data_IF_187847779189
#
_entry.id   IF_187847779189
#
_cell.length_a   1.000
_cell.length_b   1.000
_cell.length_c   1.000
_cell.angle_alpha   90.00
_cell.angle_beta   90.00
_cell.angle_gamma   90.00
#
_symmetry.space_group_name_H-M   'P 1'
#
loop_
_entity.id
_entity.type
_entity.pdbx_description
1 polymer ?
#
# COMPACT_ATOMS: atom_id res chain seq x y z
N UNK A 1 -13.57 -17.99 -17.96
CA UNK A 1 -12.66 -18.06 -16.33
C UNK A 1 -11.61 -17.90 -16.61
N UNK A 2 -10.98 -16.54 -16.67
CA UNK A 2 -9.21 -16.98 -16.22
C UNK A 2 -8.68 -16.34 -15.19
N UNK A 3 -8.36 -17.63 -14.17
CA UNK A 3 -7.85 -17.26 -13.32
C UNK A 3 -6.33 -16.25 -13.61
N UNK A 4 -6.37 -15.50 -13.52
CA UNK A 4 -5.20 -14.71 -13.07
C UNK A 4 -4.50 -14.70 -11.64
N UNK A 5 -3.82 -15.41 -11.51
CA UNK A 5 -3.48 -15.59 -10.10
C UNK A 5 -2.23 -14.62 -9.90
N UNK A 6 -2.31 -13.46 -9.14
CA UNK A 6 -1.50 -12.75 -8.76
C UNK A 6 -0.52 -13.98 -8.03
N UNK A 7 1.08 -13.77 -8.48
CA UNK A 7 2.08 -14.14 -8.05
C UNK A 7 2.18 -13.73 -6.93
N UNK A 8 2.12 -14.16 -5.77
CA UNK A 8 2.88 -13.78 -4.35
C UNK A 8 4.32 -14.06 -4.72
N UNK A 9 4.82 -12.82 -4.91
CA UNK A 9 6.70 -13.10 -4.72
C UNK A 9 7.12 -13.63 -3.55
N UNK A 10 8.17 -14.59 -3.14
CA UNK A 10 8.35 -15.00 -2.02
C UNK A 10 9.67 -14.11 -1.81
N UNK A 11 10.03 -14.32 0.22
CA UNK A 11 9.80 -13.04 0.90
C UNK A 11 11.33 -13.55 0.71
N UNK A 12 11.91 -13.13 0.02
CA UNK A 12 13.88 -13.22 0.32
C UNK A 12 14.41 -12.07 1.20
N UNK A 13 14.77 -12.64 2.24
CA UNK A 13 15.90 -12.38 3.16
C UNK A 13 17.05 -11.12 2.88
N UNK A 14 16.33 -9.95 4.00
CA UNK A 14 16.90 -9.02 3.84
C UNK A 14 16.86 -7.59 2.15
N UNK A 15 15.97 -7.19 2.17
CA UNK A 15 15.71 -5.74 1.03
C UNK A 15 16.50 -4.82 1.29
N UNK A 16 18.05 -4.49 0.68
CA UNK A 16 18.54 -3.60 0.63
C UNK A 16 17.56 -2.28 0.97
N UNK A 17 17.83 -0.85 1.07
CA UNK A 17 17.20 0.51 0.93
C UNK A 17 16.57 0.65 -0.56
N UNK A 18 17.66 0.59 -1.72
CA UNK A 18 17.37 0.48 -2.90
C UNK A 18 16.17 -0.35 -3.07
N UNK A 19 16.26 -1.51 -2.77
CA UNK A 19 15.13 -2.24 -2.94
C UNK A 19 13.48 -2.25 -2.03
N UNK A 20 14.18 -1.29 -1.16
CA UNK A 20 12.45 -0.84 -0.53
C UNK A 20 11.79 -0.07 -1.35
N UNK A 21 12.46 1.14 -1.99
CA UNK A 21 11.91 1.91 -2.82
C UNK A 21 10.91 1.53 -3.88
N UNK A 22 11.47 0.69 -4.80
CA UNK A 22 11.46 -0.37 -5.79
C UNK A 22 10.04 -0.94 -5.46
N UNK A 23 10.62 -2.08 -4.37
CA UNK A 23 9.09 -2.84 -3.88
C UNK A 23 8.22 -1.44 -3.65
N UNK A 24 8.07 -0.37 -2.98
CA UNK A 24 6.96 0.02 -2.75
C UNK A 24 6.40 0.96 -4.03
N UNK A 25 7.55 1.19 -4.81
CA UNK A 25 6.86 1.42 -6.42
C UNK A 25 6.30 0.57 -6.96
N UNK A 26 6.57 -0.63 -6.87
CA UNK A 26 5.56 -1.93 -6.99
C UNK A 26 4.65 -2.30 -6.48
N UNK A 27 4.27 -1.94 -5.91
CA UNK A 27 3.39 -2.20 -4.69
C UNK A 27 2.21 -0.96 -5.21
N UNK A 28 2.67 0.13 -5.46
CA UNK A 28 1.24 0.83 -6.16
C UNK A 28 1.21 0.96 -6.81
N UNK A 29 2.04 0.35 -8.42
CA UNK A 29 1.79 -0.27 -9.68
C UNK A 29 1.23 -1.32 -9.57
N UNK A 30 0.68 -2.51 -8.87
CA UNK A 30 0.17 -3.48 -8.39
C UNK A 30 -1.60 -2.77 -8.49
N UNK A 31 -1.52 -1.79 -6.85
CA UNK A 31 -2.32 -1.31 -6.44
C UNK A 31 -3.79 -0.60 -7.90
N UNK A 32 -2.77 0.12 -8.80
CA UNK A 32 -3.51 0.72 -9.98
C UNK A 32 -3.73 -0.18 -10.96
N UNK A 33 -3.04 -1.23 -11.35
CA UNK A 33 -3.19 -2.63 -12.00
C UNK A 33 -4.32 -3.16 -11.42
N UNK A 34 -4.61 -3.64 -10.00
CA UNK A 34 -5.43 -4.20 -9.65
C UNK A 34 -6.85 -3.52 -9.84
N UNK A 35 -7.20 -2.07 -9.40
CA UNK A 35 -8.08 -1.09 -9.68
C UNK A 35 -8.56 -1.53 -11.43
N UNK A 36 -7.57 -1.12 -12.07
CA UNK A 36 -7.84 -1.01 -13.42
C UNK A 36 -8.64 -2.57 -14.08
N UNK A 37 -8.58 -3.53 -13.32
CA UNK A 37 -8.90 -5.01 -13.47
C UNK A 37 -10.33 -5.39 -12.72
N UNK A 38 -10.46 -4.80 -11.66
CA UNK A 38 -11.91 -4.93 -11.17
C UNK A 38 -12.96 -4.38 -11.86
N UNK A 39 -14.26 -5.03 -11.92
CA UNK A 39 -15.30 -4.64 -12.65
C UNK A 39 -15.62 -3.15 -12.25
N UNK A 40 -16.32 -2.52 -13.48
CA UNK A 40 -16.91 -1.16 -13.24
C UNK A 40 -16.31 0.25 -12.88
N UNK A 41 -15.01 -0.45 -12.51
CA UNK A 41 -13.62 0.90 -12.62
C UNK A 41 -13.32 1.53 -14.12
N UNK A 42 -12.87 0.49 -14.66
CA UNK A 42 -12.99 1.09 -16.50
C UNK A 42 -13.97 1.62 -16.55
N UNK A 43 -14.81 1.59 -16.66
CA UNK A 43 -16.28 2.75 -17.15
C UNK A 43 -16.28 3.64 -16.23
N UNK A 44 -15.14 3.81 -15.38
CA UNK A 44 -15.53 5.22 -14.63
C UNK A 44 -14.89 6.60 -15.55
N UNK A 45 -15.11 7.70 -15.39
CA UNK A 45 -14.66 8.58 -16.47
C UNK A 45 -13.10 8.92 -15.54
N UNK A 46 -12.15 9.38 -16.52
CA UNK A 46 -10.47 8.62 -16.17
C UNK A 46 -10.27 10.12 -14.49
N UNK A 47 -11.34 11.57 -14.95
CA UNK A 47 -11.12 12.20 -13.58
C UNK A 47 -11.31 11.23 -12.70
N UNK A 48 -12.53 10.28 -12.87
CA UNK A 48 -12.88 10.06 -11.21
C UNK A 48 -12.31 8.63 -10.95
N UNK A 49 -11.56 7.65 -12.10
CA UNK A 49 -10.13 7.10 -11.74
C UNK A 49 -8.78 7.33 -11.07
N UNK A 50 -8.91 8.52 -11.49
CA UNK A 50 -7.42 9.14 -11.07
C UNK A 50 -7.75 9.78 -9.94
N UNK A 51 -8.93 10.04 -9.57
CA UNK A 51 -9.67 10.92 -7.89
C UNK A 51 -9.46 9.77 -6.95
N UNK A 52 -10.16 8.99 -7.58
CA UNK A 52 -10.26 7.26 -6.38
C UNK A 52 -9.03 6.99 -6.13
N UNK A 53 -7.94 6.98 -7.18
CA UNK A 53 -6.67 6.42 -6.82
C UNK A 53 -5.82 7.44 -5.72
N UNK A 54 -6.35 8.56 -6.27
CA UNK A 54 -5.41 10.01 -5.29
C UNK A 54 -6.33 10.06 -3.90
N UNK A 55 -7.48 9.51 -3.74
CA UNK A 55 -7.89 9.54 -2.31
C UNK A 55 -7.61 8.41 -1.25
N UNK A 56 -7.00 7.10 -2.18
CA UNK A 56 -6.82 5.88 -1.33
C UNK A 56 -5.85 5.37 -2.17
N UNK A 57 -4.72 5.77 -2.18
CA UNK A 57 -3.22 5.26 -2.29
C UNK A 57 -2.97 4.45 -1.50
N UNK A 58 -3.21 5.12 -0.35
CA UNK A 58 -2.25 5.24 0.96
C UNK A 58 -2.56 3.78 1.76
N UNK A 59 -4.11 3.82 1.74
CA UNK A 59 -4.74 2.33 1.98
C UNK A 59 -4.50 1.48 0.96
N UNK A 60 -4.25 1.31 0.20
CA UNK A 60 -4.18 0.06 -0.86
C UNK A 60 -2.66 -0.02 -0.78
N UNK A 61 -1.87 0.74 -0.50
CA UNK A 61 -0.64 0.29 -0.19
C UNK A 61 -0.49 -0.56 0.93
N UNK A 62 -0.83 -0.32 2.11
CA UNK A 62 -1.20 -0.70 3.17
C UNK A 62 -1.57 -2.31 2.93
N UNK A 63 -3.10 -2.53 2.59
CA UNK A 63 -3.65 -3.51 2.29
C UNK A 63 -2.62 -4.66 0.93
N UNK A 64 -1.91 -3.78 0.13
CA UNK A 64 -0.58 -4.78 -1.04
C UNK A 64 0.73 -5.03 -0.02
N UNK A 65 1.16 -4.08 1.15
CA UNK A 65 2.15 -4.77 1.89
C UNK A 65 1.68 -5.61 2.73
N UNK A 66 0.51 -5.28 3.39
CA UNK A 66 0.02 -6.70 4.25
C UNK A 66 -0.31 -8.07 3.20
N UNK A 67 -0.56 -8.00 1.87
CA UNK A 67 -0.87 -9.36 1.44
C UNK A 67 0.37 -9.84 0.59
N UNK A 68 1.46 -9.03 0.62
CA UNK A 68 2.89 -9.34 -0.21
C UNK A 68 3.61 -10.09 1.60
N UNK A 69 3.08 -9.60 2.24
CA UNK A 69 4.31 -10.45 4.26
C UNK A 69 5.29 -9.70 3.94
N UNK A 70 5.28 -8.44 3.47
CA UNK A 70 6.56 -7.62 3.65
C UNK A 70 7.39 -7.84 4.83
N UNK A 71 8.59 -8.15 5.18
CA UNK A 71 9.32 -7.81 6.72
C UNK A 71 9.59 -6.69 6.42
N UNK A 72 8.93 -5.44 7.33
CA UNK A 72 8.85 -4.14 7.85
C UNK A 72 9.89 -4.18 8.92
N UNK A 73 11.13 -3.88 8.55
CA UNK A 73 12.33 -3.70 9.94
C UNK A 73 12.14 -1.97 9.62
N UNK A 74 12.61 -1.73 10.80
CA UNK A 74 12.38 -0.16 11.08
C UNK A 74 13.72 0.53 10.37
N UNK A 75 14.61 -0.37 10.80
CA UNK A 75 15.89 0.26 10.48
C UNK A 75 16.16 0.41 8.69
N UNK A 76 15.86 -0.35 8.10
CA UNK A 76 15.88 -0.61 6.68
C UNK A 76 15.57 0.71 5.84
N UNK A 77 13.86 1.25 6.52
CA UNK A 77 12.94 1.78 6.41
C UNK A 77 13.20 2.92 6.33
N UNK A 78 14.03 3.54 7.72
CA UNK A 78 14.62 4.88 7.87
C UNK A 78 16.03 4.79 7.11
N UNK A 79 17.14 4.23 6.72
CA UNK A 79 17.58 4.17 5.65
C UNK A 79 17.12 5.00 4.50
N UNK A 80 16.02 4.05 4.13
CA UNK A 80 15.18 4.40 2.48
C UNK A 80 14.81 6.00 2.83
N UNK A 81 14.45 6.89 3.81
CA UNK A 81 13.77 7.72 4.09
C UNK A 81 15.08 9.27 4.36
N UNK A 82 15.92 8.25 3.83
CA UNK A 82 17.58 9.62 3.48
C UNK A 82 18.14 9.66 4.34
N UNK A 83 17.67 9.46 5.66
CA UNK A 83 18.22 9.92 6.70
C UNK A 83 20.26 9.53 6.67
N UNK A 84 20.96 9.10 5.18
CA UNK A 84 21.90 9.25 5.87
C UNK A 84 22.64 10.53 4.53
N UNK A 85 21.70 11.10 4.20
CA UNK A 85 21.42 12.53 2.71
C UNK A 85 21.61 13.66 3.65
N UNK A 86 20.72 14.24 4.68
CA UNK A 86 20.88 15.43 5.39
C UNK A 86 20.65 15.09 6.67
N UNK A 87 20.70 15.71 8.08
CA UNK A 87 20.48 15.69 8.94
C UNK A 87 18.96 16.25 9.33
N UNK A 88 17.99 15.30 9.41
CA UNK A 88 16.24 15.76 10.16
C UNK A 88 16.48 16.65 11.20
N UNK A 89 15.47 17.46 11.14
CA UNK A 89 15.35 17.68 12.85
C UNK A 89 14.47 16.78 13.51
N UNK A 90 14.57 16.76 14.56
CA UNK A 90 14.41 15.87 15.42
C UNK A 90 12.84 15.48 15.47
N UNK A 91 12.13 16.39 15.18
CA UNK A 91 10.90 16.65 14.89
C UNK A 91 10.25 15.51 14.20
N UNK A 92 11.02 16.22 12.81
CA UNK A 92 10.72 14.93 11.79
C UNK A 92 11.25 13.58 11.65
N UNK A 93 12.26 13.18 12.29
CA UNK A 93 12.14 11.69 12.70
C UNK A 93 11.68 11.18 13.83
N UNK A 94 10.88 11.51 14.73
CA UNK A 94 9.46 11.12 15.87
C UNK A 94 9.09 11.56 14.45
N UNK A 95 8.19 11.39 13.87
CA UNK A 95 6.96 11.81 12.69
C UNK A 95 7.34 10.53 11.58
N UNK A 96 8.39 10.66 11.32
CA UNK A 96 8.50 9.21 10.37
C UNK A 96 8.26 7.92 11.31
N UNK A 97 9.26 7.98 12.61
CA UNK A 97 8.82 6.56 13.24
C UNK A 97 7.69 6.38 14.06
N UNK A 98 7.39 7.52 14.06
CA UNK A 98 5.52 6.92 14.01
C UNK A 98 4.39 6.90 13.15
N UNK A 99 4.65 7.20 11.87
CA UNK A 99 3.92 7.03 10.53
C UNK A 99 4.89 5.24 10.44
N UNK A 100 5.87 4.99 10.69
CA UNK A 100 6.61 3.60 10.77
C UNK A 100 5.94 2.59 11.08
N UNK A 101 5.66 2.88 12.87
CA UNK A 101 4.46 2.30 13.63
C UNK A 101 3.67 2.18 12.98
N UNK A 102 2.86 3.18 13.02
CA UNK A 102 1.26 2.90 12.59
C UNK A 102 1.16 1.79 11.43
N UNK A 103 1.82 2.19 10.24
CA UNK A 103 2.17 1.46 9.30
C UNK A 103 2.41 -0.30 9.62
N UNK A 104 3.33 -0.52 10.45
CA UNK A 104 3.77 -2.21 10.55
C UNK A 104 2.27 -2.62 11.83
N UNK A 105 1.85 -1.78 12.40
CA UNK A 105 1.03 -2.37 13.40
C UNK A 105 0.01 -2.77 12.62
N UNK A 106 -0.32 -1.96 11.31
CA UNK A 106 -1.57 -1.93 10.29
C UNK A 106 -1.19 -3.77 9.74
N UNK A 107 -0.25 -3.52 8.96
CA UNK A 107 0.14 -4.56 8.16
C UNK A 107 0.33 -6.05 9.51
N UNK A 108 0.51 -5.99 10.61
CA UNK A 108 0.65 -7.01 11.43
C UNK A 108 -1.16 -7.29 11.97
N UNK A 109 -1.64 -6.45 11.87
CA UNK A 109 -3.25 -6.88 12.25
C UNK A 109 -3.54 -7.52 11.28
N UNK A 110 -3.35 -7.21 10.13
CA UNK A 110 -4.02 -7.97 8.88
C UNK A 110 -3.43 -9.38 8.58
N UNK A 111 -2.24 -9.18 9.01
CA UNK A 111 -1.44 -10.95 9.46
C UNK A 111 -2.13 -11.74 10.26
N UNK A 112 -2.60 -10.75 11.68
CA UNK A 112 -3.07 -11.72 12.34
C UNK A 112 -4.76 -12.63 12.14
N UNK A 113 -5.46 -11.81 11.18
CA UNK A 113 -6.59 -12.14 11.52
C UNK A 113 -6.94 -13.29 9.95
N UNK A 114 -5.72 -13.52 9.68
CA UNK A 114 -4.95 -14.44 8.43
C UNK A 114 -6.33 -14.12 6.92
N UNK A 115 -6.39 -12.98 6.66
CA UNK A 115 -6.91 -12.57 5.56
C UNK A 115 -6.96 -12.92 4.14
N UNK A 116 -7.76 -14.05 3.54
CA UNK A 116 -7.49 -14.48 2.15
C UNK A 116 -7.42 -13.30 1.23
N UNK A 117 -7.10 -14.11 -0.26
CA UNK A 117 -6.85 -13.12 -1.16
C UNK A 117 -8.65 -12.60 -1.69
N UNK A 118 -9.55 -13.33 -1.39
CA UNK A 118 -10.54 -12.36 -1.77
C UNK A 118 -11.10 -11.77 -0.95
N UNK A 119 -11.06 -11.53 0.55
CA UNK A 119 -11.01 -10.72 1.60
C UNK A 119 -10.36 -9.18 1.43
N UNK A 120 -8.95 -9.72 1.17
CA UNK A 120 -8.18 -8.16 0.31
C UNK A 120 -8.79 -7.68 -0.44
N UNK A 121 -9.01 -8.43 -1.61
CA UNK A 121 -9.72 -7.79 -2.57
C UNK A 121 -11.28 -7.29 -2.23
N UNK A 122 -12.15 -7.71 -1.69
CA UNK A 122 -13.09 -6.69 -0.85
C UNK A 122 -12.87 -5.74 -0.18
N UNK A 123 -11.53 -5.95 0.79
CA UNK A 123 -11.18 -4.56 1.30
C UNK A 123 -10.88 -3.35 0.90
N UNK A 124 -9.75 -3.72 -0.59
CA UNK A 124 -9.34 -2.98 -1.58
C UNK A 124 -10.67 -2.47 -2.08
N UNK A 125 -11.95 -2.90 -2.46
CA UNK A 125 -12.64 -2.18 -3.33
C UNK A 125 -13.41 -1.29 -2.06
N UNK A 126 -14.31 -1.52 -0.63
CA UNK A 126 -14.38 -0.83 0.46
C UNK A 126 -13.19 0.44 0.33
N UNK A 127 -12.25 0.13 0.23
CA UNK A 127 -11.59 1.67 0.83
C UNK A 127 -11.38 2.41 -0.86
N UNK A 128 -11.12 1.67 -1.84
CA UNK A 128 -11.53 2.90 -3.36
C UNK A 128 -13.04 3.19 -3.33
N UNK A 129 -13.91 2.67 -2.69
CA UNK A 129 -15.21 3.46 -3.38
C UNK A 129 -16.12 3.97 -2.34
N UNK A 130 -15.28 3.27 -1.04
CA UNK A 130 -15.92 4.70 0.22
C UNK A 130 -15.37 5.86 0.22
N UNK A 131 -14.32 6.21 -0.38
CA UNK A 131 -13.24 7.32 -0.41
C UNK A 131 -14.05 8.75 -1.22
N UNK A 132 -14.87 8.23 -2.57
CA UNK A 132 -15.58 9.03 -3.45
C UNK A 132 -17.00 9.51 -2.29
N UNK A 133 -17.35 8.71 -1.75
CA UNK A 133 -18.60 9.16 -1.01
C UNK A 133 -18.71 10.30 -0.30
N UNK A 134 -17.24 9.86 0.56
CA UNK A 134 -16.62 11.30 1.37
C UNK A 134 -16.26 12.80 1.35
N UNK A 135 -15.96 12.91 -0.41
CA UNK A 135 -15.62 13.96 -1.17
C UNK A 135 -16.74 14.79 -1.75
N UNK A 136 -18.43 14.50 -1.37
CA UNK A 136 -18.87 15.44 -2.03
C UNK A 136 -19.33 16.27 -0.93
N UNK A 137 -19.38 17.40 -1.43
CA UNK A 137 -19.55 18.31 -0.13
C UNK A 137 -20.97 18.73 -0.58
N UNK A 138 -22.20 18.62 0.82
CA UNK A 138 -23.63 18.93 1.01
C UNK A 138 -23.98 20.06 0.65
#
# INVERSE_FOLDING_TARGET
MSRSGSQCMQPSSMMGVENICEFAARLLFSAVEWARNIPFFPDLQISDQVGLLRLTWSELFVLNAAQCSIPLHVAPLLAAAGLHASPMSAERVVAFMDHTRIFQEQVEKLKLLHVDSAEYSCLKAIALFTSGVRNEPS
#
